data_IF_670893585566
#
_entry.id   IF_670893585566
#
_cell.length_a   1.000
_cell.length_b   1.000
_cell.length_c   1.000
_cell.angle_alpha   90.00
_cell.angle_beta   90.00
_cell.angle_gamma   90.00
#
_symmetry.space_group_name_H-M   'P 1'
#
loop_
_entity.id
_entity.type
_entity.pdbx_description
1 polymer ?
#
# COMPACT_ATOMS: atom_id res chain seq x y z
N UNK A 1 -12.42 -4.27 31.05
CA UNK A 1 -13.71 -4.80 30.02
C UNK A 1 -13.29 -5.83 29.55
N UNK A 2 -14.80 -6.48 29.66
CA UNK A 2 -14.27 -8.07 29.06
C UNK A 2 -14.26 -7.89 27.34
N UNK A 3 -13.53 -8.84 27.21
CA UNK A 3 -12.33 -8.81 25.84
C UNK A 3 -13.71 -10.29 24.88
N UNK A 4 -14.36 -9.99 23.94
CA UNK A 4 -14.94 -10.69 23.26
C UNK A 4 -13.89 -11.88 22.30
N UNK A 5 -14.24 -13.16 22.55
CA UNK A 5 -13.64 -13.77 21.83
C UNK A 5 -14.03 -13.94 20.06
N UNK A 6 -12.44 -13.72 19.11
CA UNK A 6 -12.94 -13.52 18.04
C UNK A 6 -13.94 -14.66 16.99
N UNK A 7 -13.99 -15.97 17.78
CA UNK A 7 -14.42 -17.02 16.69
C UNK A 7 -15.79 -17.04 17.80
N UNK A 8 -15.99 -16.61 18.45
CA UNK A 8 -17.58 -16.45 19.36
C UNK A 8 -18.40 -15.36 18.17
N UNK A 9 -17.62 -14.16 18.85
CA UNK A 9 -18.22 -13.55 18.03
C UNK A 9 -18.10 -13.49 16.39
N UNK A 10 -17.52 -14.16 15.67
CA UNK A 10 -17.49 -14.67 14.40
C UNK A 10 -18.93 -15.70 14.04
N UNK A 11 -18.72 -16.49 14.88
CA UNK A 11 -19.81 -17.07 14.61
C UNK A 11 -21.35 -17.09 15.08
N UNK A 12 -21.48 -16.47 16.67
CA UNK A 12 -22.87 -16.37 17.21
C UNK A 12 -23.34 -15.38 17.20
N UNK A 13 -22.46 -14.06 16.76
CA UNK A 13 -23.01 -12.51 16.43
C UNK A 13 -22.92 -11.95 14.86
N UNK A 14 -22.17 -12.89 14.04
CA UNK A 14 -22.30 -12.58 12.69
C UNK A 14 -22.72 -13.43 12.00
N UNK A 15 -22.45 -14.95 11.82
CA UNK A 15 -23.26 -15.92 10.83
C UNK A 15 -24.37 -16.25 11.24
N UNK A 16 -24.77 -16.09 12.89
CA UNK A 16 -26.00 -17.01 12.97
C UNK A 16 -27.17 -15.56 12.45
N UNK A 17 -26.79 -14.79 12.49
CA UNK A 17 -27.51 -13.05 11.64
C UNK A 17 -27.19 -12.79 10.19
N UNK A 18 -26.64 -14.10 9.82
CA UNK A 18 -26.51 -14.19 8.10
C UNK A 18 -24.76 -13.36 7.65
N UNK A 19 -24.42 -13.00 8.54
CA UNK A 19 -22.81 -12.41 7.90
C UNK A 19 -22.18 -12.63 7.58
N UNK A 20 -21.79 -13.47 6.59
CA UNK A 20 -20.81 -14.70 6.35
C UNK A 20 -19.44 -13.88 5.23
N UNK A 21 -19.55 -12.36 4.72
CA UNK A 21 -18.91 -12.36 3.86
C UNK A 21 -18.06 -10.87 4.81
N UNK A 22 -17.26 -10.45 4.43
CA UNK A 22 -16.23 -9.01 4.89
C UNK A 22 -15.33 -8.32 4.27
N UNK A 23 -15.15 -7.21 4.06
CA UNK A 23 -14.28 -6.70 3.38
C UNK A 23 -13.91 -4.89 4.27
N UNK A 24 -12.95 -4.94 4.36
CA UNK A 24 -12.05 -3.89 4.84
C UNK A 24 -10.21 -3.68 5.27
N UNK A 25 -9.61 -2.41 5.64
CA UNK A 25 -8.06 -2.57 6.10
C UNK A 25 -8.01 -3.50 7.01
N UNK A 26 -6.42 -3.15 6.96
CA UNK A 26 -6.21 -4.00 8.38
C UNK A 26 -6.05 -3.00 9.54
N UNK A 27 -6.44 -3.29 10.33
CA UNK A 27 -6.52 -2.51 11.65
C UNK A 27 -5.96 -3.56 13.33
N UNK A 28 -5.18 -2.29 13.50
CA UNK A 28 -4.25 -3.16 15.05
C UNK A 28 -5.06 -3.34 16.10
N UNK A 29 -6.40 -2.99 16.34
CA UNK A 29 -7.47 -3.03 17.25
C UNK A 29 -8.44 -4.32 16.91
N UNK A 30 -8.44 -4.38 15.81
CA UNK A 30 -9.05 -5.27 15.04
C UNK A 30 -8.11 -6.71 15.40
N UNK A 31 -6.88 -7.10 15.72
CA UNK A 31 -5.74 -7.94 15.14
C UNK A 31 -6.45 -9.59 15.62
N UNK A 32 -6.83 -9.56 16.54
CA UNK A 32 -8.14 -11.08 16.76
C UNK A 32 -8.51 -11.34 16.23
N UNK A 33 -9.47 -10.27 15.47
CA UNK A 33 -10.42 -11.10 14.83
C UNK A 33 -10.07 -10.68 13.54
N UNK A 34 -9.13 -9.90 12.56
CA UNK A 34 -8.62 -10.01 11.38
C UNK A 34 -7.86 -11.93 11.44
N UNK A 35 -7.37 -11.85 12.24
CA UNK A 35 -6.50 -12.82 12.35
C UNK A 35 -7.06 -13.97 12.27
N UNK A 36 -8.62 -14.36 12.78
CA UNK A 36 -9.50 -15.27 12.94
C UNK A 36 -9.98 -15.86 11.38
N UNK A 37 -10.06 -14.13 11.04
CA UNK A 37 -10.85 -14.67 9.78
C UNK A 37 -9.36 -15.09 8.75
N UNK A 38 -8.58 -14.30 8.41
CA UNK A 38 -7.75 -14.43 7.34
C UNK A 38 -7.21 -16.06 7.76
N UNK A 39 -7.54 -16.58 9.11
CA UNK A 39 -7.23 -18.53 9.16
C UNK A 39 -8.26 -18.81 8.89
N UNK A 40 -9.37 -18.63 9.22
CA UNK A 40 -10.20 -19.37 8.74
C UNK A 40 -11.34 -18.95 7.24
N UNK A 41 -11.17 -18.38 7.02
CA UNK A 41 -11.81 -18.06 5.56
C UNK A 41 -10.67 -17.84 4.53
N UNK A 42 -11.17 -17.48 3.17
CA UNK A 42 -10.26 -17.04 1.90
C UNK A 42 -11.20 -16.33 1.09
N UNK A 43 -10.81 -15.22 0.34
CA UNK A 43 -11.55 -14.64 -1.12
C UNK A 43 -12.56 -15.87 -1.40
N UNK A 44 -13.80 -15.36 -1.71
CA UNK A 44 -14.27 -14.13 -1.83
C UNK A 44 -14.80 -13.06 -0.37
N UNK A 45 -15.28 -14.46 0.69
CA UNK A 45 -15.49 -14.01 2.15
C UNK A 45 -14.47 -13.41 2.79
N UNK A 46 -13.29 -13.20 2.61
CA UNK A 46 -12.73 -11.98 3.00
C UNK A 46 -11.70 -11.11 2.13
N UNK A 47 -12.01 -9.79 1.93
CA UNK A 47 -11.21 -9.21 0.82
C UNK A 47 -10.38 -8.10 1.85
N UNK A 48 -9.00 -7.62 1.82
CA UNK A 48 -8.41 -7.09 2.52
C UNK A 48 -8.20 -5.53 1.02
N UNK A 49 -9.20 -4.70 1.31
CA UNK A 49 -9.05 -3.59 0.37
C UNK A 49 -7.83 -2.50 0.69
N UNK A 50 -7.56 -1.57 -0.22
CA UNK A 50 -6.45 -0.92 -0.13
C UNK A 50 -7.31 0.56 0.31
N UNK A 51 -8.27 0.96 0.95
CA UNK A 51 -8.81 1.79 1.84
C UNK A 51 -10.12 1.40 2.18
N UNK A 52 -10.22 2.11 3.47
CA UNK A 52 -11.89 2.18 3.70
C UNK A 52 -12.76 2.14 2.81
N UNK A 53 -12.76 3.60 1.69
CA UNK A 53 -13.37 3.85 0.86
C UNK A 53 -13.51 2.74 -0.49
N UNK A 54 -12.16 1.93 -0.69
CA UNK A 54 -12.71 0.80 -1.54
C UNK A 54 -13.27 -0.26 -0.92
N UNK A 55 -13.39 -0.40 0.76
CA UNK A 55 -13.84 -1.48 1.12
C UNK A 55 -15.42 -0.98 0.60
N UNK A 56 -16.05 0.73 1.22
CA UNK A 56 -17.00 0.66 1.16
C UNK A 56 -17.69 0.79 -0.98
N UNK A 57 -16.84 1.09 -1.44
CA UNK A 57 -17.24 0.95 -2.90
C UNK A 57 -17.55 -0.82 -3.11
N UNK A 58 -16.30 -1.99 -2.98
CA UNK A 58 -16.92 -3.06 -2.84
C UNK A 58 -18.24 -3.24 -2.13
N UNK A 59 -18.77 -3.32 -0.75
CA UNK A 59 -20.09 -2.78 -0.23
C UNK A 59 -21.29 -2.30 -1.25
N UNK A 60 -20.51 -1.38 -1.89
CA UNK A 60 -21.33 -0.89 -2.90
C UNK A 60 -21.87 -1.77 -4.35
N UNK A 61 -21.27 -2.46 -4.89
CA UNK A 61 -21.22 -3.56 -5.63
C UNK A 61 -22.93 -4.18 -5.82
N UNK A 62 -23.84 -4.77 -4.71
CA UNK A 62 -24.73 -5.03 -4.83
C UNK A 62 -25.99 -4.13 -5.24
N UNK A 63 -25.10 -2.78 -5.27
CA UNK A 63 -25.34 -1.23 -5.57
C UNK A 63 -25.67 -1.04 -7.03
N UNK A 64 -24.79 -1.11 -7.51
CA UNK A 64 -24.46 -1.25 -8.48
C UNK A 64 -25.48 -0.36 -9.79
N UNK A 65 -26.05 -0.81 -10.20
CA UNK A 65 -27.22 -0.59 -10.90
C UNK A 65 -28.05 1.20 -10.24
N UNK A 66 -28.44 0.79 -9.15
CA UNK A 66 -29.06 1.85 -8.20
C UNK A 66 -27.94 3.27 -7.87
N UNK A 67 -26.62 2.97 -8.62
CA UNK A 67 -25.65 3.70 -8.61
C UNK A 67 -25.61 4.34 -9.57
N UNK A 68 -25.83 3.67 -10.82
CA UNK A 68 -25.57 4.16 -11.95
C UNK A 68 -26.76 4.82 -12.55
N UNK A 69 -27.85 4.36 -12.30
CA UNK A 69 -29.31 5.16 -11.98
C UNK A 69 -29.37 6.81 -11.83
N UNK A 70 -29.23 6.25 -10.27
CA UNK A 70 -28.41 8.10 -9.39
C UNK A 70 -27.74 8.78 -10.21
N UNK A 71 -26.51 8.18 -10.48
CA UNK A 71 -25.77 9.38 -11.83
C UNK A 71 -26.52 9.38 -12.92
N UNK A 72 -27.57 8.80 -13.24
CA UNK A 72 -27.72 9.24 -14.63
C UNK A 72 -26.91 8.35 -15.81
N UNK A 73 -26.21 7.33 -15.44
CA UNK A 73 -25.47 6.70 -16.66
C UNK A 73 -26.49 5.87 -17.40
N UNK A 74 -26.58 5.91 -18.47
CA UNK A 74 -27.29 4.89 -19.17
C UNK A 74 -26.94 3.27 -19.09
N UNK A 75 -27.98 1.88 -18.76
CA UNK A 75 -27.00 1.05 -18.65
C UNK A 75 -27.60 -0.22 -19.32
N UNK A 76 -27.18 -1.55 -19.88
CA UNK A 76 -27.98 -2.40 -20.16
C UNK A 76 -27.29 -3.52 -19.34
N UNK A 77 -28.19 -4.85 -19.15
CA UNK A 77 -27.75 -5.78 -18.48
C UNK A 77 -27.73 -6.64 -19.60
N UNK A 78 -26.36 -7.70 -19.51
CA UNK A 78 -26.30 -8.75 -20.67
C UNK A 78 -27.14 -9.66 -20.94
N UNK A 79 -27.77 -9.53 -21.74
CA UNK A 79 -28.84 -10.48 -22.03
C UNK A 79 -28.02 -12.08 -22.01
N UNK A 80 -29.31 -13.13 -22.10
CA UNK A 80 -28.61 -14.52 -21.72
C UNK A 80 -28.32 -14.81 -23.41
N UNK A 81 -28.76 -14.68 -24.45
CA UNK A 81 -28.57 -14.76 -25.71
C UNK A 81 -27.54 -13.69 -26.19
N UNK A 82 -26.98 -14.41 -27.82
CA UNK A 82 -25.87 -13.34 -28.40
C UNK A 82 -26.49 -13.00 -29.17
N UNK A 83 -27.60 -13.11 -29.73
CA UNK A 83 -28.53 -12.40 -30.40
C UNK A 83 -28.89 -10.96 -29.82
N UNK A 84 -29.55 -11.10 -28.73
CA UNK A 84 -29.83 -9.98 -27.77
C UNK A 84 -29.29 -8.94 -27.37
N UNK A 85 -27.76 -10.06 -27.06
CA UNK A 85 -26.39 -8.93 -26.60
C UNK A 85 -25.93 -8.12 -27.50
N UNK A 86 -25.92 -8.50 -28.78
CA UNK A 86 -25.94 -7.42 -30.04
C UNK A 86 -26.64 -6.31 -29.94
N UNK A 87 -27.95 -6.48 -29.74
CA UNK A 87 -28.96 -5.81 -29.91
C UNK A 87 -29.03 -4.66 -28.82
N UNK A 88 -27.98 -5.34 -27.41
CA UNK A 88 -28.40 -4.27 -26.14
C UNK A 88 -27.20 -3.37 -26.43
N UNK A 89 -25.90 -4.19 -27.01
CA UNK A 89 -24.77 -3.33 -27.45
C UNK A 89 -24.94 -2.37 -28.77
N UNK A 90 -25.84 -2.50 -29.24
CA UNK A 90 -26.01 -1.40 -30.19
C UNK A 90 -26.85 -0.66 -29.78
N UNK A 91 -28.01 -0.32 -28.90
CA UNK A 91 -28.63 0.32 -27.86
C UNK A 91 -27.87 1.07 -27.30
N UNK A 92 -26.98 0.43 -26.38
CA UNK A 92 -25.68 1.03 -25.68
C UNK A 92 -24.81 2.36 -26.94
N UNK A 93 -24.32 1.56 -27.75
CA UNK A 93 -23.62 2.59 -28.75
C UNK A 93 -24.60 3.48 -29.20
N UNK A 94 -25.74 3.05 -29.89
CA UNK A 94 -26.78 4.86 -29.79
C UNK A 94 -27.04 5.61 -28.89
N UNK A 95 -27.50 5.15 -27.81
CA UNK A 95 -27.01 6.33 -26.42
C UNK A 95 -26.29 6.68 -26.04
N UNK A 96 -25.17 6.16 -26.25
CA UNK A 96 -23.68 6.96 -26.30
C UNK A 96 -23.23 8.27 -26.90
N UNK A 97 -24.08 7.85 -28.78
CA UNK A 97 -23.67 8.39 -29.74
C UNK A 97 -24.89 9.97 -29.21
N UNK A 98 -25.74 9.66 -29.05
CA UNK A 98 -26.94 10.24 -29.39
C UNK A 98 -26.66 11.63 -27.59
N UNK A 99 -26.36 10.47 -26.75
CA UNK A 99 -26.45 11.36 -25.49
C UNK A 99 -25.07 11.96 -25.03
N UNK A 100 -23.67 12.04 -25.97
CA UNK A 100 -22.57 12.05 -25.67
C UNK A 100 -22.23 11.93 -24.03
N UNK A 101 -22.55 10.46 -24.11
CA UNK A 101 -21.87 10.28 -22.59
C UNK A 101 -21.96 9.20 -22.46
N UNK A 102 -20.96 8.60 -21.11
CA UNK A 102 -20.89 7.26 -21.04
C UNK A 102 -21.62 6.99 -21.03
N UNK A 103 -21.87 5.08 -20.92
CA UNK A 103 -22.86 4.23 -21.23
C UNK A 103 -22.26 3.12 -20.30
N UNK A 104 -22.80 2.35 -19.65
CA UNK A 104 -22.24 0.47 -18.92
C UNK A 104 -23.14 -0.22 -19.52
N UNK A 105 -22.37 -1.52 -19.73
CA UNK A 105 -23.13 -2.81 -20.16
C UNK A 105 -22.47 -3.33 -18.76
N UNK A 106 -23.85 -3.79 -17.92
CA UNK A 106 -23.91 -4.55 -16.79
C UNK A 106 -23.95 -5.98 -17.31
N UNK A 107 -23.03 -6.92 -16.64
CA UNK A 107 -22.93 -8.04 -17.28
C UNK A 107 -23.12 -9.20 -15.73
N UNK A 108 -23.94 -9.90 -15.52
CA UNK A 108 -24.78 -11.12 -14.24
C UNK A 108 -22.85 -11.76 -14.61
N UNK A 109 -23.07 -12.27 -12.65
CA UNK A 109 -22.08 -13.44 -12.43
C UNK A 109 -22.65 -14.37 -13.40
N UNK A 110 -21.58 -15.19 -13.59
CA UNK A 110 -21.34 -16.91 -14.61
C UNK A 110 -22.14 -16.39 -16.12
N UNK A 111 -22.00 -15.26 -16.66
CA UNK A 111 -22.86 -15.08 -17.87
C UNK A 111 -22.06 -15.85 -19.32
N UNK A 112 -20.64 -15.89 -18.84
CA UNK A 112 -20.27 -16.65 -20.09
C UNK A 112 -19.04 -17.91 -19.74
N UNK A 113 -19.36 -19.04 -20.53
CA UNK A 113 -18.73 -19.99 -20.64
C UNK A 113 -17.27 -20.13 -19.99
N UNK A 114 -17.02 -21.44 -19.45
CA UNK A 114 -15.40 -21.57 -19.51
C UNK A 114 -14.72 -21.86 -20.93
N UNK A 115 -13.92 -20.56 -21.02
CA UNK A 115 -12.67 -20.26 -22.10
C UNK A 115 -11.85 -21.66 -21.98
N UNK A 116 -12.06 -22.46 -23.28
CA UNK A 116 -11.10 -23.79 -23.64
C UNK A 116 -10.04 -23.27 -24.60
N UNK A 117 -9.16 -22.80 -24.68
CA UNK A 117 -8.36 -22.13 -25.88
C UNK A 117 -7.73 -23.35 -26.71
N UNK A 118 -7.87 -23.22 -27.71
CA UNK A 118 -7.49 -24.43 -28.77
C UNK A 118 -6.25 -24.53 -28.71
N UNK A 119 -5.15 -24.20 -28.49
CA UNK A 119 -4.09 -23.79 -28.14
C UNK A 119 -3.67 -24.04 -26.93
N UNK A 120 -3.00 -24.12 -25.90
CA UNK A 120 -2.26 -23.92 -24.88
C UNK A 120 -2.24 -22.18 -24.59
N UNK A 121 -3.14 -21.53 -24.06
CA UNK A 121 -2.98 -20.51 -23.97
C UNK A 121 -0.97 -20.25 -22.70
N UNK A 122 -0.54 -19.74 -23.80
CA UNK A 122 0.20 -19.38 -22.82
C UNK A 122 -0.30 -18.76 -22.08
N UNK A 123 -0.31 -18.95 -20.91
CA UNK A 123 -0.76 -17.53 -19.80
C UNK A 123 0.43 -16.46 -19.83
N UNK A 124 0.54 -15.74 -20.76
CA UNK A 124 0.69 -14.59 -20.70
C UNK A 124 1.87 -14.75 -19.77
N UNK A 125 2.44 -14.63 -19.35
CA UNK A 125 3.54 -13.91 -18.73
C UNK A 125 2.93 -12.71 -18.69
N UNK A 126 2.33 -12.13 -17.80
CA UNK A 126 1.61 -10.53 -17.83
C UNK A 126 3.43 -9.58 -18.23
N UNK A 127 3.81 -9.65 -19.28
CA UNK A 127 4.16 -9.21 -20.31
C UNK A 127 3.29 -7.39 -20.04
N UNK A 128 3.30 -6.49 -19.10
CA UNK A 128 2.78 -5.10 -19.43
C UNK A 128 2.68 -5.20 -20.76
N UNK A 129 2.13 -5.44 -21.86
CA UNK A 129 1.85 -4.07 -23.06
C UNK A 129 2.71 -3.21 -22.91
N UNK A 130 3.86 -3.36 -22.68
CA UNK A 130 4.96 -2.37 -22.90
C UNK A 130 4.65 -1.91 -24.24
N UNK A 131 3.34 -0.64 -24.66
CA UNK A 131 3.69 0.49 -25.85
C UNK A 131 5.03 0.58 -26.18
N UNK A 132 5.58 0.53 -26.90
CA UNK A 132 6.74 0.89 -27.21
C UNK A 132 6.91 2.78 -26.61
N UNK A 133 7.13 2.47 -25.56
CA UNK A 133 6.91 4.43 -24.83
C UNK A 133 8.72 4.26 -24.97
N UNK A 134 9.07 4.69 -25.71
CA UNK A 134 10.43 5.22 -26.32
C UNK A 134 11.48 4.28 -25.39
N UNK A 135 12.90 3.69 -26.11
CA UNK A 135 13.62 3.23 -26.00
C UNK A 135 14.48 3.52 -24.71
N UNK A 136 14.00 4.29 -23.62
CA UNK A 136 14.54 4.82 -22.59
C UNK A 136 13.87 4.26 -20.99
N UNK A 137 13.89 2.98 -21.08
CA UNK A 137 13.06 2.83 -19.56
C UNK A 137 14.38 1.48 -19.12
N UNK A 138 14.91 2.27 -18.11
CA UNK A 138 16.07 1.44 -17.59
C UNK A 138 15.71 0.04 -17.05
N UNK A 139 16.61 -0.76 -16.62
CA UNK A 139 15.82 -2.47 -16.76
C UNK A 139 15.97 -2.96 -15.39
N UNK A 140 15.00 -3.43 -14.37
CA UNK A 140 15.20 -3.85 -13.07
C UNK A 140 16.47 -4.25 -12.53
N UNK A 141 16.98 -5.38 -14.00
CA UNK A 141 18.45 -5.90 -13.41
C UNK A 141 19.35 -4.87 -12.97
N UNK A 142 19.28 -4.01 -13.84
CA UNK A 142 20.28 -3.00 -13.37
C UNK A 142 20.61 -2.30 -12.26
N UNK A 143 19.42 -2.71 -11.53
CA UNK A 143 19.71 -2.05 -9.96
C UNK A 143 19.52 -3.12 -9.24
N UNK A 144 19.63 -4.30 -9.25
CA UNK A 144 19.95 -5.43 -8.05
C UNK A 144 21.41 -6.31 -8.53
N UNK A 145 21.87 -5.93 -7.12
CA UNK A 145 23.39 -6.44 -6.62
C UNK A 145 23.77 -8.00 -6.39
N UNK A 146 22.20 -8.48 -6.07
CA UNK A 146 22.16 -9.72 -5.34
C UNK A 146 21.42 -10.92 -6.38
N UNK A 147 22.41 -11.57 -6.88
CA UNK A 147 22.36 -13.15 -7.91
C UNK A 147 21.00 -13.99 -7.10
N UNK A 148 20.07 -13.45 -6.48
CA UNK A 148 18.90 -14.15 -6.14
C UNK A 148 18.23 -14.35 -4.78
N UNK A 149 19.61 -13.93 -3.80
CA UNK A 149 19.43 -14.30 -2.16
C UNK A 149 18.86 -12.79 -1.82
N UNK A 150 18.06 -12.32 -1.42
CA UNK A 150 17.91 -10.68 -0.42
C UNK A 150 18.16 -10.94 0.64
N UNK A 151 20.09 -10.50 1.22
CA UNK A 151 20.52 -10.35 2.20
C UNK A 151 20.12 -9.80 3.71
N UNK A 152 19.32 -8.26 3.14
CA UNK A 152 18.43 -6.87 4.12
C UNK A 152 17.33 -7.85 4.57
N UNK A 153 17.02 -7.75 5.44
CA UNK A 153 15.33 -8.20 6.58
C UNK A 153 15.32 -6.36 6.91
N UNK A 154 13.78 -5.96 6.91
CA UNK A 154 12.75 -4.58 7.24
C UNK A 154 14.17 -4.72 8.68
N UNK A 155 14.11 -5.50 9.13
CA UNK A 155 14.54 -4.93 10.72
C UNK A 155 16.10 -4.55 10.43
N UNK A 156 16.90 -4.93 9.72
CA UNK A 156 18.36 -4.43 9.67
C UNK A 156 18.42 -3.31 8.12
N UNK A 157 17.55 -3.19 7.91
CA UNK A 157 17.25 -1.87 6.70
C UNK A 157 17.19 -0.29 7.91
N UNK A 158 16.26 -0.38 8.85
CA UNK A 158 15.81 0.20 9.81
C UNK A 158 16.90 0.81 10.59
N UNK A 159 17.82 -0.26 11.01
CA UNK A 159 18.90 -0.29 11.51
C UNK A 159 20.04 0.89 10.98
N UNK A 160 20.33 0.44 9.46
CA UNK A 160 21.10 0.84 8.98
C UNK A 160 20.23 2.87 8.83
N UNK A 161 19.13 2.99 8.66
CA UNK A 161 18.69 3.85 8.41
C UNK A 161 18.97 4.80 9.77
N UNK A 162 18.58 4.38 11.02
CA UNK A 162 18.64 4.95 12.23
C UNK A 162 20.05 5.50 12.26
N UNK A 163 20.99 4.71 12.67
CA UNK A 163 22.14 5.16 12.59
C UNK A 163 22.61 6.26 11.68
N UNK A 164 22.02 6.44 10.40
CA UNK A 164 22.57 7.42 9.68
C UNK A 164 21.86 8.91 9.60
N UNK A 165 20.77 9.23 10.95
CA UNK A 165 20.10 10.12 11.04
C UNK A 165 21.11 11.12 11.90
N UNK A 166 21.10 12.29 11.35
CA UNK A 166 21.61 13.38 12.04
C UNK A 166 21.46 14.41 13.43
N UNK A 167 21.82 14.48 14.77
CA UNK A 167 21.11 15.15 15.88
C UNK A 167 19.46 16.19 14.91
N UNK A 168 19.40 16.74 14.34
CA UNK A 168 18.55 17.27 13.92
C UNK A 168 17.40 16.54 13.15
N UNK A 169 17.25 15.54 12.70
CA UNK A 169 16.63 14.56 11.73
C UNK A 169 15.73 14.19 12.22
N UNK A 170 14.42 14.16 11.64
CA UNK A 170 13.20 13.51 12.42
C UNK A 170 12.55 11.99 11.34
N UNK A 171 12.13 11.31 11.78
CA UNK A 171 11.14 10.09 11.25
C UNK A 171 10.22 10.00 11.44
N UNK A 172 9.40 9.63 10.26
CA UNK A 172 7.70 9.49 9.99
C UNK A 172 7.74 8.43 9.67
N UNK A 173 7.35 7.19 10.63
CA UNK A 173 6.93 5.68 9.62
C UNK A 173 5.29 5.47 9.76
N UNK A 174 5.77 4.44 8.78
CA UNK A 174 3.99 4.15 8.58
C UNK A 174 3.61 3.23 9.40
N UNK A 175 2.73 3.01 9.55
CA UNK A 175 1.90 1.63 10.41
C UNK A 175 2.85 0.43 10.35
N UNK A 176 2.38 -0.73 11.33
CA UNK A 176 2.76 -1.76 11.30
C UNK A 176 4.08 -1.83 11.74
N UNK A 177 4.75 -2.65 11.01
CA UNK A 177 6.53 -3.54 11.28
C UNK A 177 7.33 -2.18 11.12
N UNK A 178 7.24 -1.14 10.02
CA UNK A 178 8.11 0.08 10.07
C UNK A 178 8.46 0.85 11.49
N UNK A 179 7.23 1.40 12.04
CA UNK A 179 7.15 1.74 13.41
C UNK A 179 6.96 0.72 14.87
N UNK A 180 6.99 -0.36 14.45
CA UNK A 180 7.36 -0.90 15.65
C UNK A 180 8.96 -1.43 15.66
N UNK A 181 9.78 -1.53 15.06
CA UNK A 181 10.85 -1.78 14.63
C UNK A 181 11.82 -0.33 15.05
N UNK A 182 11.31 0.85 14.63
CA UNK A 182 12.13 1.92 14.58
C UNK A 182 11.58 2.26 16.51
N UNK A 183 10.67 2.19 17.20
CA UNK A 183 10.80 2.34 18.27
C UNK A 183 11.44 0.68 19.05
N UNK A 184 11.55 0.18 18.67
CA UNK A 184 12.61 -1.53 19.46
C UNK A 184 13.62 -0.95 19.32
N UNK A 185 14.47 -0.44 18.11
CA UNK A 185 15.53 -0.14 18.33
C UNK A 185 15.96 1.47 19.18
N UNK A 186 15.26 2.69 18.93
CA UNK A 186 15.26 3.40 19.67
C UNK A 186 15.36 2.93 21.46
N UNK A 187 14.22 2.37 21.57
CA UNK A 187 14.04 1.64 22.58
C UNK A 187 16.00 1.03 23.89
N UNK A 188 16.51 -0.39 22.73
CA UNK A 188 17.79 -0.53 22.55
C UNK A 188 18.28 0.04 23.05
N UNK A 189 18.72 1.48 21.99
CA UNK A 189 19.90 2.49 22.43
C UNK A 189 19.51 3.21 23.24
N UNK A 190 18.40 3.49 23.93
CA UNK A 190 18.29 4.33 25.28
C UNK A 190 17.78 5.53 24.61
N UNK A 191 17.42 5.47 23.33
CA UNK A 191 17.00 6.99 22.72
C UNK A 191 15.49 7.74 22.59
N UNK A 192 15.46 9.48 22.62
CA UNK A 192 14.37 9.60 22.49
C UNK A 192 13.67 9.48 21.60
N UNK A 193 12.72 9.21 21.71
CA UNK A 193 11.05 8.80 20.78
C UNK A 193 10.69 10.66 20.61
N UNK A 194 11.33 11.73 20.64
CA UNK A 194 10.07 12.89 20.21
C UNK A 194 10.84 13.18 18.87
N UNK A 195 11.74 12.41 18.47
CA UNK A 195 12.43 12.67 17.19
C UNK A 195 11.69 11.72 15.96
N UNK A 196 10.73 10.53 16.67
CA UNK A 196 10.12 9.67 15.89
C UNK A 196 8.46 9.89 15.97
N UNK A 197 7.75 10.24 14.93
CA UNK A 197 6.60 10.43 14.51
C UNK A 197 6.10 8.68 13.68
N UNK A 198 5.35 8.39 14.93
CA UNK A 198 5.25 6.69 14.45
C UNK A 198 3.73 6.27 14.13
N UNK A 199 3.16 6.90 12.76
CA UNK A 199 2.02 6.84 12.27
C UNK A 199 1.49 5.43 12.68
N UNK A 200 0.08 5.46 13.55
CA UNK A 200 -0.24 4.02 14.23
C UNK A 200 -2.01 4.24 13.85
N UNK A 201 -2.04 3.28 12.92
CA UNK A 201 -3.42 3.20 12.03
C UNK A 201 -3.55 4.00 10.71
N UNK A 202 -3.14 4.44 10.62
CA UNK A 202 -3.10 5.57 9.05
C UNK A 202 -2.32 4.54 7.69
N UNK A 203 -2.68 3.83 7.27
CA UNK A 203 -1.86 3.09 6.05
C UNK A 203 -1.86 4.00 4.87
N UNK A 204 -0.83 4.26 4.08
CA UNK A 204 -0.39 5.14 3.07
C UNK A 204 -0.61 6.99 3.35
N UNK A 205 -0.17 7.06 4.52
CA UNK A 205 -0.97 8.68 4.77
C UNK A 205 0.71 9.24 4.99
N UNK A 206 1.68 8.07 5.56
CA UNK A 206 2.99 8.64 6.15
C UNK A 206 3.97 9.50 5.11
N UNK A 207 3.54 9.55 3.75
CA UNK A 207 4.02 10.73 2.89
C UNK A 207 3.53 12.02 3.02
N UNK A 208 2.38 12.16 3.08
CA UNK A 208 1.66 13.18 3.11
C UNK A 208 1.84 13.87 4.92
N UNK A 209 1.88 13.11 5.71
CA UNK A 209 2.21 13.25 6.83
C UNK A 209 3.79 13.99 7.17
N UNK A 210 4.44 13.37 6.37
CA UNK A 210 6.60 13.87 6.26
C UNK A 210 6.18 14.75 5.83
N UNK A 211 5.54 15.33 4.28
CA UNK A 211 5.35 16.01 3.58
C UNK A 211 5.36 17.39 4.50
N UNK A 212 4.02 17.42 5.20
CA UNK A 212 3.10 18.27 6.71
C UNK A 212 4.69 18.69 7.63
N UNK A 213 5.40 17.94 7.89
CA UNK A 213 6.53 17.81 8.90
C UNK A 213 7.27 18.56 8.60
N UNK A 214 7.84 18.56 6.91
CA UNK A 214 8.94 19.47 6.26
C UNK A 214 8.57 20.84 6.33
N UNK A 215 6.88 20.97 5.76
CA UNK A 215 7.08 22.50 6.10
C UNK A 215 7.17 23.18 7.28
N UNK A 216 7.39 22.46 8.63
CA UNK A 216 7.44 23.12 9.71
C UNK A 216 9.06 23.09 10.28
N UNK A 217 9.64 21.69 10.06
CA UNK A 217 10.99 21.33 10.12
C UNK A 217 11.81 21.98 8.99
N UNK A 218 12.63 22.90 9.08
CA UNK A 218 13.76 23.73 8.45
C UNK A 218 15.55 23.25 8.78
N UNK A 219 15.26 22.95 10.49
CA UNK A 219 16.75 22.37 10.92
C UNK A 219 17.41 20.91 10.37
N UNK A 220 16.62 20.12 10.27
CA UNK A 220 17.09 18.93 9.97
C UNK A 220 16.40 18.43 8.73
N UNK A 221 16.84 16.72 8.26
CA UNK A 221 16.16 16.31 7.40
C UNK A 221 14.82 15.72 8.25
N UNK A 222 13.75 15.28 7.34
CA UNK A 222 12.21 14.70 7.64
C UNK A 222 12.48 13.13 6.98
N UNK A 223 12.98 12.10 7.40
CA UNK A 223 12.96 10.51 6.85
C UNK A 223 11.86 9.75 7.25
N UNK A 224 11.13 9.29 5.95
CA UNK A 224 9.72 8.90 5.58
C UNK A 224 10.14 7.63 5.33
N UNK A 225 9.96 7.31 6.11
CA UNK A 225 9.78 4.86 6.51
C UNK A 225 8.55 4.42 6.18
N UNK A 226 8.45 4.20 5.01
CA UNK A 226 6.95 3.46 4.61
C UNK A 226 7.81 2.02 4.01
N UNK A 227 6.69 1.05 4.19
CA UNK A 227 6.23 -0.32 3.48
C UNK A 227 5.73 0.01 2.36
N UNK A 228 6.11 -0.80 0.81
CA UNK A 228 5.36 -0.57 0.08
C UNK A 228 4.19 -1.42 -0.33
N UNK A 229 3.54 -1.82 0.61
CA UNK A 229 2.12 -1.77 0.93
C UNK A 229 1.17 -0.65 1.60
N UNK A 230 1.99 0.44 1.98
CA UNK A 230 1.66 1.32 2.72
C UNK A 230 1.55 2.51 1.39
N UNK A 231 2.58 2.64 1.00
CA UNK A 231 3.36 3.41 -0.30
C UNK A 231 2.31 3.29 -1.33
N UNK A 232 1.64 1.55 -1.85
CA UNK A 232 0.82 2.14 -2.84
C UNK A 232 -0.31 2.16 -2.50
N UNK A 233 -0.92 2.18 -1.35
CA UNK A 233 -2.79 2.58 -1.04
C UNK A 233 -2.36 4.37 -1.28
N UNK A 234 -1.59 5.05 -1.25
CA UNK A 234 -2.02 6.47 -1.70
C UNK A 234 -0.59 6.83 -2.86
N UNK A 235 -0.24 6.27 -3.53
CA UNK A 235 0.97 6.35 -4.49
C UNK A 235 0.31 7.78 -5.00
N UNK A 236 -0.78 7.97 -5.14
CA UNK A 236 -0.97 9.16 -6.27
C UNK A 236 -0.95 10.33 -5.14
N UNK A 237 -1.07 10.95 -3.81
CA UNK A 237 -0.17 11.72 -3.36
C UNK A 237 0.67 11.69 -3.29
N UNK A 238 1.88 10.56 -3.30
CA UNK A 238 3.27 10.86 -3.35
C UNK A 238 3.35 11.51 -4.64
N UNK A 239 2.78 10.93 -6.02
CA UNK A 239 3.27 11.67 -7.07
C UNK A 239 2.83 13.25 -7.30
N UNK A 240 2.20 13.78 -6.77
CA UNK A 240 1.96 15.75 -6.71
C UNK A 240 2.79 16.14 -5.38
N UNK A 241 3.30 15.51 -4.32
CA UNK A 241 3.44 15.90 -3.16
C UNK A 241 5.17 16.09 -3.65
N UNK A 242 5.48 15.05 -4.13
CA UNK A 242 7.41 14.88 -4.47
C UNK A 242 7.69 15.84 -4.89
N UNK A 243 6.85 16.20 -6.33
CA UNK A 243 7.06 17.45 -6.93
C UNK A 243 7.67 18.61 -6.34
N UNK A 244 7.00 18.86 -5.18
CA UNK A 244 7.19 20.53 -4.62
C UNK A 244 8.03 20.18 -3.42
N UNK A 245 8.48 19.01 -2.94
CA UNK A 245 8.79 18.49 -1.58
C UNK A 245 10.75 19.22 -1.60
N UNK A 246 10.95 19.97 0.04
CA UNK A 246 11.94 20.34 -0.01
C UNK A 246 13.12 19.34 -0.35
N UNK A 247 14.32 20.01 -0.20
CA UNK A 247 15.40 19.11 -0.27
C UNK A 247 16.01 17.95 0.92
N UNK A 248 15.53 18.29 1.49
CA UNK A 248 15.32 17.26 3.38
C UNK A 248 14.59 16.98 3.42
N UNK A 249 13.60 16.70 2.40
CA UNK A 249 13.01 15.02 3.03
C UNK A 249 12.86 13.92 1.94
N UNK A 250 13.49 13.28 2.58
CA UNK A 250 13.57 11.10 1.94
C UNK A 250 12.95 10.48 2.11
N UNK A 251 12.61 9.93 1.42
CA UNK A 251 11.51 8.95 1.27
C UNK A 251 12.07 7.43 1.37
N UNK A 252 12.06 7.01 2.38
CA UNK A 252 12.78 5.22 2.24
C UNK A 252 11.23 4.50 2.02
N UNK A 253 11.06 3.74 0.96
CA UNK A 253 10.30 2.31 0.51
C UNK A 253 10.50 1.22 1.30
N UNK A 254 10.20 0.40 2.13
CA UNK A 254 10.93 -0.93 2.31
C UNK A 254 10.11 -1.70 1.59
N UNK A 255 10.59 -2.40 0.81
CA UNK A 255 9.72 -3.76 -0.28
C UNK A 255 9.87 -5.04 -0.27
N UNK A 256 8.69 -5.51 0.53
CA UNK A 256 9.41 -7.41 0.75
C UNK A 256 7.73 -7.98 -0.02
N UNK A 257 7.07 -7.39 -0.79
CA UNK A 257 6.07 -8.12 -1.65
C UNK A 257 4.87 -8.47 -0.93
N UNK A 258 4.99 -7.84 1.01
CA UNK A 258 3.73 -8.50 1.86
C UNK A 258 3.54 -7.69 2.51
N UNK A 259 1.95 -8.01 2.76
CA UNK A 259 1.82 -7.24 4.20
C UNK A 259 1.56 -7.82 5.68
N UNK A 260 3.16 -7.81 5.95
CA UNK A 260 3.98 -8.89 6.66
C UNK A 260 2.90 -8.61 7.99
N UNK A 261 2.50 -7.64 8.73
CA UNK A 261 2.13 -7.17 9.38
C UNK A 261 0.54 -7.67 10.03
N UNK A 262 -0.09 -8.55 9.00
CA UNK A 262 -1.44 -8.91 9.10
C UNK A 262 -1.56 -9.83 8.47
N UNK A 263 -0.56 -10.56 8.21
CA UNK A 263 -0.75 -12.18 7.92
C UNK A 263 -0.04 -12.83 6.34
N UNK A 264 0.97 -11.48 5.72
CA UNK A 264 2.20 -12.01 4.81
C UNK A 264 0.97 -11.97 3.47
N UNK A 265 -0.12 -11.60 3.17
CA UNK A 265 -0.83 -10.99 1.92
C UNK A 265 -0.07 -10.35 0.89
N UNK A 266 -0.11 -11.09 -0.01
CA UNK A 266 1.19 -10.90 -1.32
C UNK A 266 0.66 -9.17 -1.28
N UNK A 267 1.91 -8.10 -2.08
CA UNK A 267 1.09 -7.39 -2.65
C UNK A 267 0.57 -7.31 -3.47
N UNK A 268 -0.04 -7.09 -4.75
CA UNK A 268 -0.26 -7.54 -6.33
C UNK A 268 0.01 -6.75 -6.78
N UNK A 269 1.38 -6.43 -6.83
CA UNK A 269 2.41 -5.74 -7.81
C UNK A 269 3.36 -6.41 -8.05
N UNK A 270 4.35 -6.73 -8.96
CA UNK A 270 5.48 -7.28 -9.03
C UNK A 270 6.59 -6.10 -8.82
N UNK A 271 7.76 -6.76 -8.29
CA UNK A 271 8.48 -5.73 -7.92
C UNK A 271 8.92 -4.86 -8.95
N UNK A 272 9.36 -5.38 -10.25
CA UNK A 272 9.46 -4.26 -11.31
C UNK A 272 9.01 -3.66 -11.86
N UNK A 273 7.59 -3.74 -11.60
CA UNK A 273 6.55 -2.76 -11.90
C UNK A 273 6.59 -1.38 -10.77
N UNK A 274 6.85 -2.13 -9.23
CA UNK A 274 6.81 -1.14 -8.24
C UNK A 274 8.41 -0.28 -8.78
N UNK A 275 8.94 -0.98 -8.87
CA UNK A 275 10.46 0.50 -9.29
C UNK A 275 10.34 0.87 -10.65
N UNK A 276 9.34 -0.03 -11.33
CA UNK A 276 8.95 1.39 -12.37
C UNK A 276 8.09 2.68 -12.56
N UNK A 277 7.37 2.24 -11.80
CA UNK A 277 6.27 3.16 -10.79
C UNK A 277 7.18 4.30 -10.49
N UNK A 278 7.91 3.92 -9.22
CA UNK A 278 9.32 4.62 -8.36
C UNK A 278 9.67 5.62 -9.46
N UNK A 279 10.32 5.07 -10.40
CA UNK A 279 11.72 5.41 -11.31
C UNK A 279 10.41 6.60 -11.98
N UNK A 280 9.36 6.59 -11.76
CA UNK A 280 8.68 7.61 -12.58
C UNK A 280 7.97 8.78 -12.20
N UNK A 281 8.57 8.83 -10.38
CA UNK A 281 7.82 9.51 -9.91
C UNK A 281 8.60 11.07 -9.60
N UNK A 282 8.23 12.28 -9.71
CA UNK A 282 8.93 13.42 -9.41
C UNK A 282 10.54 14.01 -8.73
N UNK A 283 10.33 12.68 -7.84
CA UNK A 283 11.54 12.68 -6.95
C UNK A 283 12.94 13.34 -7.98
N UNK A 284 13.77 14.27 -7.00
CA UNK A 284 14.98 14.80 -8.15
C UNK A 284 16.18 13.86 -7.76
N UNK A 285 15.97 12.47 -6.82
CA UNK A 285 17.04 11.65 -6.71
C UNK A 285 16.17 10.43 -6.34
N UNK A 286 16.85 9.56 -7.37
CA UNK A 286 16.22 7.85 -6.78
C UNK A 286 17.79 6.88 -6.41
N UNK A 287 17.14 6.08 -5.65
CA UNK A 287 18.30 4.61 -5.89
C UNK A 287 17.14 3.49 -5.09
N UNK A 288 17.76 2.41 -5.68
CA UNK A 288 16.87 1.24 -6.05
C UNK A 288 18.24 0.55 -5.25
N UNK A 289 18.05 -0.20 -3.85
CA UNK A 289 19.31 -0.79 -3.51
C UNK A 289 18.11 -2.82 -3.09
N UNK A 290 19.27 -3.39 -2.97
CA UNK A 290 18.82 -4.32 -2.34
C UNK A 290 20.01 -4.99 -1.50
N UNK A 291 21.31 -4.19 -1.02
CA UNK A 291 22.22 -4.23 0.41
C UNK A 291 22.08 -3.27 1.15
N UNK A 292 22.89 -3.54 2.07
CA UNK A 292 23.15 -3.02 3.45
C UNK A 292 24.09 -1.96 2.76
N UNK A 293 25.21 -2.38 1.79
CA UNK A 293 26.22 -1.20 1.66
C UNK A 293 25.19 -0.08 0.22
N UNK A 294 24.38 -0.75 -0.49
CA UNK A 294 23.64 0.05 -1.21
C UNK A 294 23.31 0.65 -0.67
N UNK A 295 22.56 0.73 0.47
CA UNK A 295 21.46 1.12 1.34
C UNK A 295 21.89 2.63 2.01
N UNK A 296 23.35 1.91 2.85
CA UNK A 296 24.26 3.12 3.01
C UNK A 296 24.46 4.22 2.46
N UNK A 297 25.22 3.64 0.82
CA UNK A 297 25.72 4.33 -0.01
C UNK A 297 24.64 5.73 -0.34
N UNK A 298 22.95 5.39 -0.74
CA UNK A 298 22.01 5.84 -1.24
C UNK A 298 21.78 6.69 -0.44
N UNK A 299 22.13 6.49 1.19
CA UNK A 299 21.49 7.45 2.30
C UNK A 299 22.44 8.71 2.15
N UNK A 300 23.64 8.31 1.85
CA UNK A 300 25.00 8.89 1.58
C UNK A 300 25.10 9.91 0.73
N UNK A 301 24.25 9.52 -0.45
CA UNK A 301 23.89 10.46 -1.91
C UNK A 301 23.14 11.24 -1.66
N UNK A 302 22.16 10.92 -1.21
CA UNK A 302 20.86 11.85 -0.95
C UNK A 302 21.21 13.13 -0.23
N UNK A 303 21.37 14.16 -1.42
CA UNK A 303 21.83 15.46 -0.79
C UNK A 303 20.42 16.06 -1.16
N UNK A 304 19.48 15.43 -1.83
CA UNK A 304 18.34 16.38 -2.74
C UNK A 304 17.04 15.45 -2.17
N UNK A 305 15.84 15.89 -2.08
CA UNK A 305 14.59 15.06 -1.90
C UNK A 305 14.52 13.49 -2.54
N UNK A 306 14.91 12.72 -2.27
CA UNK A 306 15.22 11.49 -2.42
C UNK A 306 13.90 10.50 -2.63
N UNK A 307 14.01 9.74 -3.10
CA UNK A 307 13.39 8.27 -2.88
C UNK A 307 14.38 7.20 -2.96
N UNK A 308 14.38 6.23 -2.25
CA UNK A 308 15.52 5.15 -1.66
C UNK A 308 14.61 4.12 -1.33
N UNK A 309 14.03 3.45 -2.17
CA UNK A 309 13.51 1.86 -2.69
C UNK A 309 14.59 0.80 -2.16
N UNK A 310 14.11 0.01 -0.96
CA UNK A 310 15.25 -1.12 -0.64
C UNK A 310 14.31 -2.24 -0.58
N UNK A 311 14.72 -3.13 -1.58
CA UNK A 311 14.55 -4.43 -1.64
C UNK A 311 14.84 -5.36 -0.89
N UNK A 312 14.00 -6.03 0.11
CA UNK A 312 14.32 -6.83 1.34
C UNK A 312 13.65 -7.81 1.29
N UNK A 313 14.10 -8.98 1.86
CA UNK A 313 13.59 -10.43 2.40
C UNK A 313 12.30 -10.69 3.30
N UNK A 314 11.62 -11.74 3.66
CA UNK A 314 10.58 -11.53 4.65
C UNK A 314 10.35 -11.88 5.56
N UNK A 315 11.93 -11.95 6.47
CA UNK A 315 12.01 -12.10 7.40
C UNK A 315 11.60 -11.41 8.87
N UNK A 316 10.97 -11.51 9.80
CA UNK A 316 9.97 -10.70 10.22
C UNK A 316 10.57 -11.55 11.85
N UNK A 317 10.96 -10.74 12.89
CA UNK A 317 10.56 -10.80 14.18
C UNK A 317 9.54 -11.23 14.46
N UNK A 318 9.34 -12.61 15.49
CA UNK A 318 7.96 -12.94 15.87
C UNK A 318 7.94 -12.32 17.43
N UNK A 319 8.32 -11.62 18.08
CA UNK A 319 8.18 -10.91 19.11
C UNK A 319 8.12 -9.18 18.53
N UNK A 320 8.16 -8.56 18.20
CA UNK A 320 8.13 -6.99 17.50
C UNK A 320 7.08 -6.82 18.82
N UNK A 321 7.79 -5.66 19.96
CA UNK A 321 7.38 -4.79 20.71
C UNK A 321 6.41 -3.69 20.53
N UNK A 322 5.23 -3.42 21.01
CA UNK A 322 4.17 -2.27 20.39
C UNK A 322 4.70 -1.30 21.07
N UNK A 323 4.61 0.02 20.85
CA UNK A 323 4.92 1.57 21.51
C UNK A 323 3.64 1.02 22.88
N UNK A 324 5.02 1.45 24.10
CA UNK A 324 3.89 1.56 25.23
C UNK A 324 3.22 2.64 25.86
N UNK A 325 3.74 3.70 24.95
CA UNK A 325 3.05 5.08 25.24
C UNK A 325 1.85 5.23 25.03
N UNK A 326 0.96 6.34 24.89
CA UNK A 326 -0.76 6.74 24.09
C UNK A 326 -0.10 7.04 23.44
N UNK A 327 -0.84 7.00 21.81
CA UNK A 327 -0.89 8.27 20.34
C UNK A 327 -0.80 9.36 20.86
N UNK A 328 -1.61 9.90 21.41
CA UNK A 328 -1.51 11.23 22.48
C UNK A 328 -0.19 11.99 23.00
N UNK A 329 0.33 11.05 23.94
CA UNK A 329 2.14 11.40 24.14
C UNK A 329 3.25 11.46 23.24
N UNK A 330 2.66 10.32 22.49
CA UNK A 330 3.92 10.34 21.14
C UNK A 330 3.59 11.55 20.36
N UNK A 331 2.55 11.98 19.92
CA UNK A 331 2.72 13.04 19.85
C UNK A 331 2.73 14.41 19.77
N UNK A 332 2.56 14.21 21.21
CA UNK A 332 2.66 15.84 22.00
C UNK A 332 4.84 15.53 22.36
N UNK A 333 5.12 14.31 22.66
CA UNK A 333 6.40 14.71 22.48
C UNK A 333 6.88 14.86 21.40
N UNK A 334 6.85 14.35 20.43
CA UNK A 334 7.49 14.56 18.99
C UNK A 334 7.04 15.90 18.80
N UNK A 335 5.48 17.13 18.37
CA UNK A 335 5.63 17.85 18.17
C UNK A 335 6.38 19.12 19.41
N UNK A 336 6.75 19.02 21.00
CA UNK A 336 7.96 19.34 22.04
C UNK A 336 8.93 19.23 20.83
N UNK A 337 9.50 18.46 20.52
CA UNK A 337 10.86 18.64 19.65
C UNK A 337 11.16 19.92 18.66
N UNK A 338 10.08 20.13 18.21
CA UNK A 338 10.00 21.52 17.34
C UNK A 338 9.71 22.72 18.03
N UNK A 339 9.64 23.34 19.17
CA UNK A 339 9.22 24.01 20.00
C UNK A 339 10.51 24.39 20.55
N UNK A 340 11.78 23.59 20.36
CA UNK A 340 12.83 24.21 20.86
C UNK A 340 13.80 25.11 20.51
#
# INVERSE_FOLDING_TARGET
>A
MATLDPHLFYEEALVDNGITHAFGVPDSCLKGFLAHLYATKKSPEQIVTASEGAAAALAAGPRTLETLESQGFPYEILPDTLEDTKSAVARLIKAAREGQTPVALVIPNHRFAAYRPEQEASNGVWHPAVTNLAKHTVRPEDWRSSEGHLPLSREHSIRIILKRLDPEDVTVSSVGGNSREIYMVRKESNEDLSRAFLSIGAMGHTYPLAYGVQIGHHKGRVVCVEGDGSFLMHVGNVAVLAASASDKLIHVVIHNGIHCSTGNQPVPISTNNLLSLCGSLPYKQKFFVDSAEGLIQAFEWAEKTALIVVVVNQDVSKDLPRPSEHPFELRDAFISHFAK
#
